data_IF_216375376197
#
_entry.id   IF_216375376197
#
_cell.length_a   1.000
_cell.length_b   1.000
_cell.length_c   1.000
_cell.angle_alpha   90.00
_cell.angle_beta   90.00
_cell.angle_gamma   90.00
#
_symmetry.space_group_name_H-M   'P 1'
#
loop_
_entity.id
_entity.type
_entity.pdbx_description
1 polymer ?
#
# COMPACT_ATOMS: atom_id res chain seq x y z
N UNK A 1 18.07 7.29 -11.23
CA UNK A 1 16.98 5.85 -10.82
C UNK A 1 16.84 5.36 -11.84
N UNK A 2 17.09 3.97 -11.85
CA UNK A 2 16.32 2.83 -13.21
C UNK A 2 15.74 2.05 -13.16
N UNK A 3 14.43 2.35 -13.74
CA UNK A 3 13.18 1.92 -13.53
C UNK A 3 13.36 0.15 -13.86
N UNK A 4 13.07 -0.59 -13.11
CA UNK A 4 12.70 -1.62 -13.29
C UNK A 4 11.26 -1.63 -12.26
N UNK A 5 10.11 -1.58 -13.32
CA UNK A 5 8.63 -1.66 -12.70
C UNK A 5 9.14 -3.43 -12.46
N UNK A 6 9.16 -3.86 -11.44
CA UNK A 6 9.06 -5.32 -11.59
C UNK A 6 7.39 -6.21 -12.06
N UNK A 7 7.29 -6.93 -12.56
CA UNK A 7 6.07 -8.12 -12.92
C UNK A 7 4.84 -7.95 -11.64
N UNK A 8 5.16 -7.44 -10.39
CA UNK A 8 4.54 -7.70 -9.04
C UNK A 8 3.91 -6.67 -9.01
N UNK A 9 3.97 -5.24 -9.35
CA UNK A 9 3.56 -4.24 -8.57
C UNK A 9 2.57 -4.08 -9.55
N UNK A 10 1.86 -5.17 -10.56
CA UNK A 10 0.52 -4.98 -11.56
C UNK A 10 -0.79 -5.80 -10.34
N UNK A 11 0.08 -6.48 -9.41
CA UNK A 11 -0.84 -7.40 -7.96
C UNK A 11 -1.40 -6.03 -7.33
N UNK A 12 -1.29 -4.60 -7.52
CA UNK A 12 -1.71 -3.26 -6.59
C UNK A 12 -2.75 -2.91 -7.33
N UNK A 13 -3.43 -3.17 -8.73
CA UNK A 13 -4.21 -1.99 -9.56
C UNK A 13 -5.08 -3.29 -9.01
N UNK A 14 -5.31 -4.34 -7.82
CA UNK A 14 -6.41 -5.54 -7.42
C UNK A 14 -6.92 -4.34 -6.10
N UNK A 15 -8.23 -4.91 -5.75
CA UNK A 15 -8.75 -4.56 -4.60
C UNK A 15 -8.05 -5.01 -3.44
N UNK A 16 -7.20 -3.73 -3.07
CA UNK A 16 -6.38 -5.20 -2.18
C UNK A 16 -5.99 -3.69 -1.29
N UNK A 17 -5.95 -3.74 -0.08
CA UNK A 17 -5.65 -2.56 1.14
C UNK A 17 -4.29 -2.32 0.98
N UNK A 18 -3.85 -2.75 1.06
CA UNK A 18 -2.19 -2.50 0.69
C UNK A 18 -1.51 -2.18 -0.81
N UNK A 19 -2.82 -2.01 -1.39
CA UNK A 19 -2.16 -1.59 -3.21
C UNK A 19 -1.37 0.23 -2.83
N UNK A 20 -0.36 -0.14 -3.71
CA UNK A 20 0.25 1.25 -3.68
C UNK A 20 -0.93 1.99 -4.75
N UNK A 21 -1.95 2.73 -3.98
CA UNK A 21 -2.62 3.86 -5.05
C UNK A 21 -2.36 4.99 -5.46
N UNK A 22 -0.83 5.43 -4.35
CA UNK A 22 -0.21 6.89 -4.81
C UNK A 22 1.45 6.16 -4.96
N UNK A 23 2.56 6.65 -6.34
CA UNK A 23 3.32 6.68 -6.57
C UNK A 23 4.07 7.80 -6.85
N UNK A 24 4.79 8.01 -5.93
CA UNK A 24 5.83 9.33 -5.71
C UNK A 24 6.99 8.95 -6.41
N UNK A 25 7.33 9.99 -7.20
CA UNK A 25 8.09 9.34 -7.91
C UNK A 25 9.30 11.14 -8.50
N UNK A 26 10.81 10.71 -8.47
CA UNK A 26 11.61 11.51 -8.80
C UNK A 26 11.62 12.39 -9.56
N UNK A 27 11.09 13.57 -10.23
CA UNK A 27 11.43 14.29 -11.29
C UNK A 27 11.45 13.71 -12.89
N UNK A 28 13.06 13.92 -12.70
CA UNK A 28 13.79 13.20 -13.60
C UNK A 28 13.78 11.90 -14.14
N UNK A 29 12.38 10.99 -13.92
CA UNK A 29 12.40 9.92 -14.59
C UNK A 29 10.70 9.88 -14.28
N UNK A 30 10.10 10.72 -13.93
CA UNK A 30 8.38 10.81 -13.76
C UNK A 30 7.86 11.23 -14.68
N UNK A 31 8.20 11.30 -16.08
CA UNK A 31 7.19 11.59 -17.61
C UNK A 31 7.70 9.95 -18.06
N UNK A 32 9.15 9.79 -17.98
CA UNK A 32 9.40 8.27 -18.48
C UNK A 32 8.57 7.41 -18.06
N UNK A 33 8.68 7.32 -16.49
CA UNK A 33 7.68 6.11 -16.02
C UNK A 33 6.05 6.52 -16.42
N UNK A 34 5.70 7.49 -16.13
CA UNK A 34 4.50 7.46 -16.87
C UNK A 34 3.81 7.35 -17.81
N UNK A 35 4.83 7.61 -18.94
CA UNK A 35 4.58 6.89 -20.43
C UNK A 35 4.86 5.24 -20.41
N UNK A 36 5.93 4.74 -19.85
CA UNK A 36 6.37 3.45 -19.15
C UNK A 36 4.99 2.37 -18.64
N UNK A 37 4.15 3.08 -17.70
CA UNK A 37 3.09 2.63 -17.33
C UNK A 37 2.21 2.49 -18.14
N UNK A 38 1.68 3.77 -18.85
CA UNK A 38 0.67 3.84 -20.16
C UNK A 38 0.92 2.80 -21.41
N UNK A 39 1.57 2.36 -21.56
CA UNK A 39 1.98 1.27 -22.30
C UNK A 39 1.60 0.37 -21.79
N UNK A 40 2.08 -0.17 -20.53
CA UNK A 40 1.64 -1.06 -19.64
C UNK A 40 0.35 -1.63 -19.53
N UNK A 41 -0.15 -0.66 -19.27
CA UNK A 41 -2.28 -0.48 -19.03
C UNK A 41 -2.57 -1.33 -20.40
N UNK A 42 -2.37 -0.28 -21.40
CA UNK A 42 -2.50 -0.57 -22.79
C UNK A 42 -2.66 -2.03 -23.15
N UNK A 43 -1.14 -3.20 -22.74
CA UNK A 43 -1.00 -4.33 -22.76
C UNK A 43 -2.22 -5.63 -22.35
N UNK A 44 -2.72 -4.60 -20.68
CA UNK A 44 -3.60 -4.98 -20.47
C UNK A 44 -4.62 -5.42 -21.31
N UNK A 45 -5.17 -4.69 -21.68
CA UNK A 45 -6.80 -4.50 -22.15
C UNK A 45 -7.40 -5.56 -22.65
N UNK A 46 -6.46 -6.59 -23.35
CA UNK A 46 -7.04 -7.82 -23.90
C UNK A 46 -6.82 -8.92 -22.98
N UNK A 47 -6.17 -8.71 -21.44
CA UNK A 47 -5.94 -9.83 -20.54
C UNK A 47 -7.11 -9.62 -19.53
N UNK A 48 -7.97 -8.59 -19.54
CA UNK A 48 -9.45 -8.65 -18.62
C UNK A 48 -10.51 -9.59 -19.31
N UNK A 49 -11.30 -10.58 -18.02
CA UNK A 49 -12.22 -10.98 -18.39
C UNK A 49 -12.68 -11.96 -17.11
N UNK A 50 -13.24 -13.17 -17.72
CA UNK A 50 -14.04 -14.69 -16.98
C UNK A 50 -12.29 -14.73 -16.30
N UNK A 51 -12.55 -14.85 -14.27
CA UNK A 51 -11.48 -15.14 -14.17
C UNK A 51 -11.28 -17.02 -14.08
N UNK A 52 -12.12 -17.75 -14.54
CA UNK A 52 -11.52 -19.08 -15.10
C UNK A 52 -11.17 -19.00 -16.00
N UNK A 53 -10.94 -18.60 -16.74
CA UNK A 53 -10.16 -18.21 -18.40
C UNK A 53 -8.70 -18.38 -18.58
N UNK A 54 -7.81 -19.08 -18.86
CA UNK A 54 -6.58 -18.86 -18.69
C UNK A 54 -5.94 -17.87 -19.44
N UNK A 55 -6.50 -16.93 -20.31
CA UNK A 55 -5.84 -15.82 -20.81
C UNK A 55 -5.93 -14.82 -19.98
N UNK A 56 -6.79 -15.10 -18.61
CA UNK A 56 -7.62 -13.79 -18.01
C UNK A 56 -6.30 -13.54 -17.09
N UNK A 57 -5.85 -12.23 -16.89
CA UNK A 57 -5.02 -11.44 -16.01
C UNK A 57 -5.82 -11.16 -14.77
N UNK A 58 -6.59 -10.43 -14.87
CA UNK A 58 -7.14 -8.97 -14.36
C UNK A 58 -8.81 -9.67 -14.36
N UNK A 59 -9.55 -10.09 -13.53
CA UNK A 59 -10.94 -10.54 -13.03
C UNK A 59 -11.84 -9.39 -13.24
N UNK A 60 -13.27 -9.34 -12.97
CA UNK A 60 -13.73 -8.63 -12.96
C UNK A 60 -13.61 -8.34 -11.01
N UNK A 61 -13.95 -6.58 -10.68
CA UNK A 61 -14.50 -6.45 -9.43
C UNK A 61 -15.91 -7.24 -8.79
N UNK A 62 -15.87 -7.26 -7.46
CA UNK A 62 -16.29 -7.93 -6.61
C UNK A 62 -18.04 -7.99 -6.98
N UNK A 63 -18.67 -6.77 -7.03
CA UNK A 63 -19.92 -6.46 -7.34
C UNK A 63 -20.19 -5.23 -8.02
N UNK A 64 -21.59 -4.94 -8.10
CA UNK A 64 -22.22 -4.12 -8.67
C UNK A 64 -21.62 -2.63 -8.33
N UNK A 65 -21.99 -2.22 -7.18
CA UNK A 65 -21.65 -0.95 -6.20
C UNK A 65 -20.10 -0.59 -6.45
N UNK A 66 -19.56 -1.38 -6.02
CA UNK A 66 -17.76 -1.40 -6.00
C UNK A 66 -17.52 -0.79 -7.95
N UNK A 67 -18.25 -1.86 -8.74
CA UNK A 67 -18.30 -1.14 -10.08
C UNK A 67 -18.89 1.08 -10.19
N UNK A 68 -20.09 0.65 -9.72
CA UNK A 68 -20.23 1.56 -10.03
C UNK A 68 -19.54 3.14 -9.05
N UNK A 69 -19.26 3.05 -7.92
CA UNK A 69 -18.36 3.47 -7.47
C UNK A 69 -16.78 4.10 -7.82
N UNK A 70 -16.44 3.09 -8.36
CA UNK A 70 -15.06 3.31 -9.54
C UNK A 70 -15.51 4.01 -10.64
N UNK A 71 -16.91 3.75 -11.26
CA UNK A 71 -16.75 4.56 -12.58
C UNK A 71 -17.11 6.09 -11.87
N UNK A 72 -18.16 6.16 -11.09
CA UNK A 72 -18.08 7.57 -10.62
C UNK A 72 -17.19 8.60 -10.29
N UNK A 73 -15.68 7.55 -10.02
CA UNK A 73 -14.56 8.26 -9.13
C UNK A 73 -14.01 8.98 -10.27
N UNK A 74 -14.01 7.98 -11.40
CA UNK A 74 -13.18 8.09 -13.06
C UNK A 74 -14.03 9.21 -13.55
N UNK A 75 -15.40 9.37 -13.54
CA UNK A 75 -15.97 10.41 -14.14
C UNK A 75 -15.75 12.01 -13.32
N UNK A 76 -15.74 11.62 -12.13
CA UNK A 76 -14.85 13.09 -11.29
C UNK A 76 -13.65 13.59 -12.05
N UNK A 77 -12.92 12.76 -12.35
CA UNK A 77 -11.56 12.96 -12.18
C UNK A 77 -11.31 13.37 -13.91
N UNK A 78 -12.71 13.37 -15.19
CA UNK A 78 -12.65 13.53 -16.38
C UNK A 78 -13.17 14.77 -16.42
N UNK A 79 -14.30 15.80 -15.34
CA UNK A 79 -14.56 16.12 -15.15
C UNK A 79 -13.85 17.84 -15.03
N UNK A 80 -13.36 17.26 -14.09
CA UNK A 80 -12.32 18.18 -13.23
C UNK A 80 -11.06 17.98 -13.27
N UNK A 81 -9.89 17.65 -14.24
CA UNK A 81 -8.45 17.57 -14.27
C UNK A 81 -7.68 19.03 -13.99
N UNK A 82 -6.89 19.32 -13.02
CA UNK A 82 -6.30 18.53 -12.00
C UNK A 82 -6.93 18.00 -10.86
N UNK A 83 -7.21 17.12 -9.99
CA UNK A 83 -7.86 16.47 -9.14
C UNK A 83 -7.32 16.98 -8.19
N UNK A 84 -7.67 17.67 -7.50
CA UNK A 84 -7.57 18.93 -5.81
C UNK A 84 -7.17 17.65 -5.20
N UNK A 85 -6.23 17.70 -4.56
CA UNK A 85 -5.38 17.11 -3.54
C UNK A 85 -6.15 15.94 -2.64
N UNK A 86 -7.50 15.90 -2.77
CA UNK A 86 -8.35 14.89 -1.78
C UNK A 86 -8.69 13.96 -2.38
N UNK A 87 -8.72 13.96 -3.87
CA UNK A 87 -9.37 12.36 -4.23
C UNK A 87 -8.07 11.97 -4.33
N UNK A 88 -6.86 11.87 -4.18
CA UNK A 88 -5.71 11.14 -4.12
C UNK A 88 -5.77 10.68 -2.71
N UNK A 89 -6.43 11.05 -1.37
CA UNK A 89 -6.23 10.45 -0.10
C UNK A 89 -7.48 9.86 0.25
N UNK A 90 -8.33 9.09 -0.85
CA UNK A 90 -9.29 8.31 -0.41
C UNK A 90 -9.07 7.07 -1.15
N UNK A 91 -9.25 6.19 -0.18
CA UNK A 91 -9.05 4.58 -0.69
C UNK A 91 -9.86 4.16 -2.22
N UNK A 92 -9.40 3.69 -3.33
CA UNK A 92 -10.35 3.53 -4.64
C UNK A 92 -10.37 2.24 -4.60
N UNK A 93 -10.04 1.21 -4.06
CA UNK A 93 -10.35 -0.18 -4.22
C UNK A 93 -10.17 -0.57 -5.40
N UNK A 94 -9.71 -0.24 -6.28
CA UNK A 94 -9.85 -0.63 -7.62
C UNK A 94 -8.73 -0.32 -8.84
N UNK A 95 -8.37 -0.36 -9.93
CA UNK A 95 -7.56 -0.22 -11.04
C UNK A 95 -7.24 1.35 -11.29
N UNK A 96 -6.95 1.79 -9.99
CA UNK A 96 -6.50 3.45 -10.30
C UNK A 96 -5.29 3.72 -9.48
N UNK A 97 -4.56 4.51 -9.95
CA UNK A 97 -3.24 5.31 -9.34
C UNK A 97 -3.17 6.84 -9.40
N UNK A 98 -2.66 7.28 -8.78
CA UNK A 98 -1.45 8.82 -8.28
C UNK A 98 -0.48 8.70 -9.13
N UNK A 99 0.01 9.34 -9.47
CA UNK A 99 1.79 9.95 -9.45
C UNK A 99 1.89 11.23 -9.31
N UNK A 100 2.44 11.49 -8.20
CA UNK A 100 3.71 12.51 -7.70
C UNK A 100 4.68 12.86 -8.18
N UNK A 101 5.35 14.17 -8.59
CA UNK A 101 6.56 14.44 -8.80
C UNK A 101 7.07 15.04 -7.53
N UNK A 102 8.14 14.51 -6.89
CA UNK A 102 9.00 14.80 -6.03
C UNK A 102 10.71 15.56 -6.64
N UNK A 103 11.10 16.91 -5.94
CA UNK A 103 12.61 17.16 -6.13
C UNK A 103 13.57 16.85 -4.94
N UNK A 104 12.85 16.58 -4.24
CA UNK A 104 14.04 16.30 -2.00
C UNK A 104 13.34 15.37 -1.69
N UNK A 105 14.37 14.35 -0.92
CA UNK A 105 14.13 13.98 -0.10
C UNK A 105 13.04 14.04 0.94
N UNK A 106 12.90 15.39 1.51
CA UNK A 106 11.93 15.90 2.48
C UNK A 106 10.53 15.90 2.01
N UNK A 107 10.60 16.46 0.43
CA UNK A 107 9.42 16.40 -0.08
C UNK A 107 9.02 15.19 0.11
N UNK A 108 9.36 14.31 -0.50
CA UNK A 108 8.59 12.94 -1.05
C UNK A 108 8.12 12.07 0.26
N UNK A 109 8.79 12.83 1.55
CA UNK A 109 8.73 12.22 3.00
C UNK A 109 7.31 12.87 3.16
N UNK A 110 6.79 14.28 2.98
CA UNK A 110 6.28 15.08 3.13
C UNK A 110 4.26 14.51 2.51
N UNK A 111 4.79 14.26 1.36
CA UNK A 111 3.85 13.67 -0.06
C UNK A 111 3.55 12.16 0.85
N UNK A 112 4.40 11.47 1.14
CA UNK A 112 4.13 10.11 1.62
C UNK A 112 2.78 10.10 2.92
N UNK A 113 3.42 11.14 4.04
CA UNK A 113 2.96 11.07 4.92
C UNK A 113 1.33 12.11 4.82
N UNK A 114 1.60 12.47 3.90
CA UNK A 114 0.03 13.41 3.66
C UNK A 114 -1.17 12.75 3.25
N UNK A 115 -1.65 11.66 4.39
CA UNK A 115 -2.32 11.19 4.00
C UNK A 115 -2.91 10.38 5.83
N UNK A 116 -4.17 10.05 5.91
CA UNK A 116 -4.84 9.90 7.12
C UNK A 116 -4.46 8.45 7.03
N UNK A 117 -4.07 7.56 6.04
CA UNK A 117 -3.96 6.06 6.14
C UNK A 117 -2.20 5.89 6.23
N UNK A 118 -2.38 4.64 6.82
CA UNK A 118 -0.86 4.12 7.39
C UNK A 118 -0.50 2.47 7.32
N UNK A 119 -0.92 1.76 6.50
CA UNK A 119 -0.82 0.41 5.79
C UNK A 119 0.56 -0.23 5.99
N UNK A 120 0.88 0.17 4.48
CA UNK A 120 2.29 0.18 3.96
C UNK A 120 2.86 0.89 2.90
N UNK A 121 4.03 0.89 3.05
CA UNK A 121 4.66 1.58 1.91
C UNK A 121 6.02 0.79 1.96
N UNK A 122 6.44 1.44 0.15
CA UNK A 122 7.73 0.91 -0.15
C UNK A 122 8.86 2.20 -0.26
N UNK A 123 10.21 1.86 -0.61
CA UNK A 123 11.32 2.30 -1.08
C UNK A 123 12.22 1.96 -1.72
N UNK A 124 11.89 2.29 -3.37
CA UNK A 124 13.23 2.19 -4.72
C UNK A 124 14.10 3.13 -4.49
N UNK A 125 15.18 2.59 -3.86
CA UNK A 125 16.24 3.43 -4.26
C UNK A 125 17.95 2.13 -4.38
N UNK A 126 18.88 2.80 -5.25
CA UNK A 126 19.88 1.82 -4.95
C UNK A 126 20.92 2.38 -3.79
N UNK A 127 20.35 3.53 -3.33
CA UNK A 127 21.09 3.95 -1.70
C UNK A 127 20.80 3.24 -0.62
N UNK A 128 21.54 2.04 -0.04
CA UNK A 128 20.89 1.90 0.89
C UNK A 128 21.03 2.75 2.40
N UNK A 129 21.75 3.90 2.08
CA UNK A 129 21.17 4.60 3.17
C UNK A 129 20.75 5.73 3.45
N UNK A 130 20.30 6.19 2.40
CA UNK A 130 18.75 6.34 1.88
C UNK A 130 17.46 5.91 1.87
N UNK A 131 17.54 4.52 1.77
CA UNK A 131 16.93 3.56 2.04
C UNK A 131 15.91 3.79 3.40
N UNK A 132 17.50 3.80 3.98
CA UNK A 132 17.24 3.37 5.83
C UNK A 132 16.43 4.76 6.24
N UNK A 133 17.14 5.81 6.05
CA UNK A 133 16.66 7.35 6.63
C UNK A 133 15.65 7.85 6.14
N UNK A 134 15.04 7.47 5.06
CA UNK A 134 13.68 7.61 4.38
C UNK A 134 12.79 6.38 5.02
N UNK A 135 13.04 5.16 5.29
CA UNK A 135 12.28 4.45 5.73
C UNK A 135 11.63 4.47 7.05
N UNK A 136 13.01 5.00 8.26
CA UNK A 136 12.79 4.99 8.92
C UNK A 136 11.95 6.44 9.47
N UNK A 137 11.66 7.18 8.65
CA UNK A 137 10.73 8.57 8.99
C UNK A 137 8.87 8.64 8.34
N UNK A 138 8.51 7.31 7.47
CA UNK A 138 7.51 6.83 6.90
C UNK A 138 6.71 6.35 8.08
N UNK A 139 5.57 6.65 8.21
CA UNK A 139 4.83 6.04 9.20
C UNK A 139 3.64 5.22 8.37
N UNK A 140 4.25 4.07 8.35
CA UNK A 140 3.16 2.85 7.93
C UNK A 140 4.10 1.65 8.88
N UNK A 141 2.96 0.59 8.92
CA UNK A 141 2.68 -0.71 9.90
C UNK A 141 3.83 -1.61 9.32
N UNK A 142 3.61 -2.00 7.95
CA UNK A 142 4.53 -2.40 7.14
C UNK A 142 5.40 -1.37 6.01
N UNK A 143 6.68 -1.89 5.52
CA UNK A 143 7.45 -0.99 5.02
C UNK A 143 8.46 -2.01 3.93
N UNK A 144 8.50 -1.73 2.81
CA UNK A 144 9.90 -2.35 2.39
C UNK A 144 10.54 -2.24 1.23
N UNK A 145 11.69 -2.45 0.99
CA UNK A 145 12.83 -1.34 0.10
C UNK A 145 13.19 -2.23 -0.79
N UNK A 146 13.28 -1.77 -2.29
CA UNK A 146 13.48 -2.34 -3.57
C UNK A 146 12.57 -3.63 -3.80
N UNK A 147 11.48 -4.12 -3.07
CA UNK A 147 10.62 -4.68 -3.58
C UNK A 147 9.04 -4.25 -2.73
N UNK A 148 7.78 -5.09 -3.73
CA UNK A 148 6.62 -4.96 -3.25
C UNK A 148 6.11 -5.91 -2.62
N UNK A 149 5.51 -5.62 -1.15
CA UNK A 149 5.44 -6.49 0.06
C UNK A 149 4.68 -7.85 -1.04
N UNK A 150 4.69 -8.81 -0.42
CA UNK A 150 3.51 -10.04 -0.56
C UNK A 150 3.61 -10.61 1.34
N UNK A 151 2.69 -10.57 1.91
CA UNK A 151 2.72 -11.45 3.45
C UNK A 151 3.07 -12.42 3.53
N UNK A 152 4.15 -12.83 4.16
CA UNK A 152 4.41 -13.61 5.10
C UNK A 152 4.17 -14.03 6.37
N UNK A 153 3.35 -15.27 6.56
CA UNK A 153 2.99 -15.57 7.75
C UNK A 153 3.09 -15.69 9.25
N UNK A 154 4.98 -15.56 9.16
CA UNK A 154 5.58 -15.64 10.34
C UNK A 154 5.81 -13.72 10.63
N UNK A 155 5.42 -12.63 9.78
CA UNK A 155 5.98 -11.54 10.12
C UNK A 155 4.62 -10.69 10.25
N UNK A 156 4.30 -9.20 11.62
CA UNK A 156 3.78 -8.67 11.82
C UNK A 156 3.56 -8.01 10.65
N UNK A 157 2.53 -8.08 10.44
CA UNK A 157 1.46 -6.79 9.62
C UNK A 157 0.31 -5.70 10.19
N UNK A 158 0.19 -4.84 9.65
CA UNK A 158 -0.66 -3.89 10.46
C UNK A 158 -1.02 -2.19 10.20
N UNK A 159 -1.98 -1.91 10.27
CA UNK A 159 -1.50 -0.42 9.68
C UNK A 159 -1.30 0.50 11.00
N UNK A 160 -0.59 1.51 10.55
CA UNK A 160 -0.53 2.68 11.30
C UNK A 160 -2.20 3.57 11.53
N UNK A 161 -2.37 5.03 12.14
CA UNK A 161 -3.37 5.72 12.32
C UNK A 161 -4.59 5.01 11.95
N UNK A 162 -5.10 5.73 10.86
CA UNK A 162 -6.25 4.60 10.42
C UNK A 162 -6.43 3.72 9.77
N UNK A 163 -5.35 3.19 9.38
CA UNK A 163 -5.65 2.26 8.75
C UNK A 163 -5.05 1.00 9.85
N UNK A 164 -5.40 0.85 10.92
CA UNK A 164 -5.08 -0.25 11.98
C UNK A 164 -5.78 0.28 13.53
N UNK A 165 -5.61 -0.56 14.58
CA UNK A 165 -6.45 -0.65 15.72
C UNK A 165 -5.57 -0.32 16.91
N UNK A 166 -4.13 -0.41 17.01
CA UNK A 166 -3.18 -0.59 17.25
C UNK A 166 -2.35 -2.01 17.41
N UNK A 167 -3.15 -3.26 17.14
CA UNK A 167 -3.27 -4.47 16.60
C UNK A 167 -2.26 -4.77 15.27
N UNK A 168 -2.15 -6.21 15.22
CA UNK A 168 -0.59 -6.77 14.71
C UNK A 168 -1.31 -8.11 14.33
N UNK A 169 -1.43 -8.53 13.20
CA UNK A 169 -2.04 -9.57 12.38
C UNK A 169 -0.80 -10.24 11.83
N UNK A 170 -0.68 -11.54 11.85
CA UNK A 170 0.79 -12.74 11.62
C UNK A 170 1.59 -12.46 12.55
N UNK A 171 2.73 -13.37 12.29
CA UNK A 171 3.73 -13.45 13.27
C UNK A 171 3.61 -13.78 14.83
N UNK A 172 4.63 -13.77 15.69
CA UNK A 172 3.79 -13.97 17.05
C UNK A 172 3.50 -13.07 17.72
N UNK A 173 3.30 -11.75 16.80
CA UNK A 173 2.74 -10.68 17.52
C UNK A 173 1.73 -10.73 17.29
N UNK A 174 0.55 -11.72 16.52
CA UNK A 174 -1.03 -11.79 16.60
C UNK A 174 -1.41 -12.48 17.52
N UNK A 175 -0.53 -13.37 18.04
CA UNK A 175 -0.62 -14.46 18.93
C UNK A 175 -1.42 -13.50 20.81
N UNK A 176 -0.10 -12.64 20.62
CA UNK A 176 -0.65 -12.14 21.95
C UNK A 176 -1.88 -11.49 21.41
N UNK A 177 -2.72 -11.37 20.67
CA UNK A 177 -3.80 -10.70 20.13
C UNK A 177 -5.04 -11.39 20.86
N UNK A 178 -4.85 -13.22 21.18
CA UNK A 178 -5.87 -13.90 21.37
C UNK A 178 -5.32 -14.44 22.87
N UNK A 179 -4.82 -13.92 23.31
CA UNK A 179 -4.05 -14.24 25.23
C UNK A 179 -5.06 -13.21 25.78
N UNK A 180 -4.85 -13.85 27.19
CA UNK A 180 -5.67 -13.27 28.43
C UNK A 180 -4.87 -13.30 29.24
N UNK A 181 -4.16 -12.05 29.93
CA UNK A 181 -3.71 -12.30 31.02
C UNK A 181 -3.98 -12.07 32.19
N UNK A 182 -3.90 -13.20 33.02
CA UNK A 182 -4.09 -13.35 34.20
C UNK A 182 -2.97 -13.17 35.35
N UNK A 183 -2.90 -12.55 36.57
CA UNK A 183 -2.09 -12.27 37.34
C UNK A 183 -2.77 -12.40 38.84
N UNK A 184 -1.94 -13.46 39.48
CA UNK A 184 -1.98 -14.01 40.72
C UNK A 184 -0.40 -13.78 41.21
N UNK A 185 -0.70 -12.90 43.11
CA UNK A 185 -0.12 -12.93 44.01
C UNK A 185 0.10 -14.09 45.16
N UNK A 186 0.79 -14.83 45.45
CA UNK A 186 0.91 -15.40 46.74
C UNK A 186 1.77 -14.60 47.55
N UNK A 187 1.19 -14.63 48.76
CA UNK A 187 1.41 -14.44 50.27
C UNK A 187 2.82 -15.61 50.38
N UNK A 188 4.22 -15.34 50.33
CA UNK A 188 4.89 -16.56 50.77
C UNK A 188 5.08 -16.10 52.32
N UNK A 189 4.37 -15.20 53.17
CA UNK A 189 4.20 -15.44 54.69
C UNK A 189 3.21 -15.73 55.26
N UNK A 190 2.75 -16.93 54.80
CA UNK A 190 1.56 -17.71 55.73
C UNK A 190 2.57 -18.48 56.18
N UNK A 191 2.97 -18.85 57.22
CA UNK A 191 3.89 -19.30 57.99
C UNK A 191 3.61 -20.69 58.15
N UNK A 192 4.63 -21.35 58.43
CA UNK A 192 4.54 -22.74 58.67
C UNK A 192 4.05 -23.12 59.78
N UNK A 193 2.70 -23.46 60.23
CA UNK A 193 2.22 -23.70 61.16
C UNK A 193 3.14 -25.17 62.28
#
# INVERSE_FOLDING_TARGET
MRLRIPHRTLAQFRPICFAATTVIIHEDIAEKFATGLKVRFEMFKNTMGDPLAKATFLGPLADKVQTERIRAFFEQVKENPPLEESVLKEEIFGPALGIKAFRSEGEAIRLASDTNYGLSACVYTNDIARALRVSGRLESGTLDISYSYFPAITVPFAGWTRSGNGGREGGYAAVKSYLESKTFTVNMDVGSG
#
